data_IF_873608982666
#
_entry.id   IF_873608982666
#
_cell.length_a   1.000
_cell.length_b   1.000
_cell.length_c   1.000
_cell.angle_alpha   90.00
_cell.angle_beta   90.00
_cell.angle_gamma   90.00
#
_symmetry.space_group_name_H-M   'P 1'
#
loop_
_entity.id
_entity.type
_entity.pdbx_description
1 polymer ?
#
# COMPACT_ATOMS: atom_id res chain seq x y z
N UNK A 1 43.43 -23.55 -27.87
CA UNK A 1 42.08 -23.41 -27.92
C UNK A 1 41.69 -22.36 -27.05
N UNK A 2 42.71 -20.98 -27.22
CA UNK A 2 42.88 -19.78 -25.75
C UNK A 2 41.26 -19.09 -25.65
N UNK A 3 40.65 -19.52 -24.20
CA UNK A 3 39.65 -18.36 -23.64
C UNK A 3 40.22 -16.89 -23.37
N UNK A 4 39.53 -16.75 -24.06
CA UNK A 4 39.48 -15.09 -23.92
C UNK A 4 38.59 -14.88 -22.82
N UNK A 5 39.17 -14.49 -21.43
CA UNK A 5 38.11 -13.95 -20.47
C UNK A 5 38.25 -12.52 -20.98
N UNK A 6 37.25 -11.99 -20.98
CA UNK A 6 36.69 -10.66 -21.39
C UNK A 6 36.80 -10.10 -20.17
N UNK A 7 37.43 -9.23 -19.39
CA UNK A 7 37.36 -8.23 -18.23
C UNK A 7 36.40 -7.31 -18.77
N UNK A 8 35.10 -7.81 -18.20
CA UNK A 8 34.18 -6.91 -18.02
C UNK A 8 34.04 -6.00 -16.78
N UNK A 9 34.98 -4.70 -16.96
CA UNK A 9 35.30 -3.55 -15.86
C UNK A 9 33.92 -2.70 -16.40
N UNK A 10 33.02 -2.96 -15.70
CA UNK A 10 31.79 -2.16 -15.58
C UNK A 10 32.29 -0.92 -14.92
N UNK A 11 31.92 -0.09 -15.91
CA UNK A 11 32.54 1.39 -15.39
C UNK A 11 31.70 1.91 -14.48
N UNK A 12 31.86 2.48 -13.36
CA UNK A 12 31.74 3.35 -12.10
C UNK A 12 31.26 4.28 -12.64
N UNK A 13 29.62 4.54 -12.28
CA UNK A 13 28.63 5.62 -12.80
C UNK A 13 28.77 6.90 -11.77
N UNK A 14 28.99 5.92 -10.78
CA UNK A 14 29.25 7.51 -9.65
C UNK A 14 30.24 6.94 -8.71
N UNK A 15 30.37 8.16 -8.19
CA UNK A 15 31.36 7.78 -6.89
C UNK A 15 30.86 8.20 -5.45
N UNK A 16 30.22 7.05 -4.90
CA UNK A 16 29.58 7.41 -3.70
C UNK A 16 30.21 7.57 -2.41
N UNK A 17 31.31 8.21 -2.18
CA UNK A 17 32.17 8.68 -0.91
C UNK A 17 32.00 10.07 -1.02
N UNK A 18 31.32 10.83 -2.17
CA UNK A 18 31.49 12.38 -1.72
C UNK A 18 30.37 12.55 -1.07
N UNK A 19 30.44 13.35 -0.14
CA UNK A 19 29.26 13.65 0.89
C UNK A 19 28.87 14.99 0.66
N UNK A 20 28.95 15.51 -0.58
CA UNK A 20 28.35 17.38 -0.71
C UNK A 20 26.97 17.34 -0.48
N UNK A 21 26.14 18.21 0.14
CA UNK A 21 24.99 18.83 0.65
C UNK A 21 23.96 19.79 0.07
N UNK A 22 24.74 19.89 -1.20
CA UNK A 22 24.19 21.18 -2.10
C UNK A 22 22.71 20.51 -2.77
N UNK A 23 21.41 21.50 -2.83
CA UNK A 23 20.16 20.87 -3.59
C UNK A 23 20.66 20.28 -5.22
N UNK A 24 22.12 20.75 -5.60
CA UNK A 24 22.38 20.15 -6.94
C UNK A 24 23.08 19.25 -6.94
N UNK A 25 23.63 18.30 -5.15
CA UNK A 25 24.57 17.17 -4.72
C UNK A 25 23.87 16.22 -4.96
N UNK A 26 22.74 16.31 -4.74
CA UNK A 26 21.41 15.19 -4.03
C UNK A 26 22.02 13.66 -4.93
N UNK A 27 23.03 13.85 -6.15
CA UNK A 27 23.09 12.88 -7.18
C UNK A 27 23.58 11.50 -6.19
N UNK A 28 24.90 11.44 -5.54
CA UNK A 28 25.32 10.19 -5.33
C UNK A 28 24.66 9.47 -3.92
N UNK A 29 24.13 10.88 -3.13
CA UNK A 29 23.53 9.79 -1.77
C UNK A 29 22.28 9.26 -2.58
N UNK A 30 21.83 10.48 -3.24
CA UNK A 30 20.19 9.79 -3.60
C UNK A 30 20.33 8.75 -3.99
N UNK A 31 21.04 8.80 -5.14
CA UNK A 31 21.55 7.07 -6.12
C UNK A 31 21.86 6.16 -5.48
N UNK A 32 22.98 6.35 -4.42
CA UNK A 32 23.01 5.02 -3.62
C UNK A 32 22.37 4.74 -2.66
N UNK A 33 21.07 5.79 -2.04
CA UNK A 33 19.76 5.09 -1.33
C UNK A 33 18.69 4.59 -2.23
N UNK A 34 19.06 5.05 -3.35
CA UNK A 34 18.02 4.14 -4.22
C UNK A 34 18.49 2.55 -4.59
N UNK A 35 19.63 2.59 -4.79
CA UNK A 35 20.47 1.66 -4.93
C UNK A 35 20.21 0.58 -3.85
N UNK A 36 20.33 1.39 -2.21
CA UNK A 36 20.40 0.74 -1.49
C UNK A 36 18.36 0.03 -1.44
N UNK A 37 17.84 0.35 -1.85
CA UNK A 37 16.29 0.15 -1.62
C UNK A 37 16.12 -1.24 -2.53
N UNK A 38 17.16 -1.31 -3.21
CA UNK A 38 16.93 -2.82 -4.75
C UNK A 38 18.20 -3.66 -3.31
N UNK A 39 18.76 -3.42 -2.46
CA UNK A 39 18.91 -4.86 -1.86
C UNK A 39 18.47 -5.95 -1.70
N UNK A 40 18.74 -7.13 -1.26
CA UNK A 40 18.20 -8.14 -0.61
C UNK A 40 17.91 -8.39 1.12
N UNK A 41 19.00 -7.34 1.44
CA UNK A 41 19.15 -7.30 3.03
C UNK A 41 18.28 -6.02 3.47
N UNK A 42 17.34 -6.49 4.26
CA UNK A 42 16.34 -6.00 5.00
C UNK A 42 17.06 -4.58 5.75
N UNK A 43 17.71 -4.13 6.38
CA UNK A 43 18.30 -3.54 7.12
C UNK A 43 18.95 -2.11 6.25
N UNK A 44 19.84 -2.72 5.13
CA UNK A 44 20.30 -2.10 4.02
C UNK A 44 19.01 -1.45 3.19
N UNK A 45 17.79 -2.01 3.30
CA UNK A 45 16.95 -1.51 2.52
C UNK A 45 16.05 -0.44 3.67
N UNK A 46 16.47 -0.57 4.89
CA UNK A 46 15.83 0.48 5.45
C UNK A 46 16.74 1.58 6.09
N UNK A 47 17.42 1.82 6.18
CA UNK A 47 18.71 2.90 5.90
C UNK A 47 18.67 3.53 4.58
N UNK A 48 18.72 3.00 3.74
CA UNK A 48 18.45 3.22 2.35
C UNK A 48 16.98 4.24 2.00
N UNK A 49 15.73 4.08 3.01
CA UNK A 49 14.20 4.70 3.19
C UNK A 49 15.27 6.37 3.82
N UNK A 50 15.59 5.35 5.03
CA UNK A 50 15.95 6.86 5.94
C UNK A 50 17.05 7.76 5.60
N UNK A 51 17.68 7.54 4.92
CA UNK A 51 18.00 8.99 3.76
C UNK A 51 17.79 9.01 2.61
N UNK A 52 16.68 8.14 2.38
CA UNK A 52 15.46 9.22 0.83
C UNK A 52 14.78 10.34 1.65
N UNK A 53 14.49 9.94 2.64
CA UNK A 53 13.54 10.48 3.71
C UNK A 53 13.66 11.96 4.05
N UNK A 54 15.14 11.75 4.91
CA UNK A 54 15.95 12.54 5.54
C UNK A 54 16.47 13.78 4.41
N UNK A 55 16.47 13.69 2.99
CA UNK A 55 16.93 14.55 1.84
C UNK A 55 15.45 14.73 1.87
N UNK A 56 14.51 14.63 1.84
CA UNK A 56 13.20 14.85 1.18
C UNK A 56 13.25 14.15 -0.23
N UNK A 57 14.01 13.38 -0.56
CA UNK A 57 13.59 13.32 -2.26
C UNK A 57 12.94 12.59 -2.95
N UNK A 58 11.45 12.00 -2.09
CA UNK A 58 10.25 11.30 -2.86
C UNK A 58 9.64 12.63 -2.96
N UNK A 59 9.59 13.59 -2.61
CA UNK A 59 8.61 15.05 -2.75
C UNK A 59 9.76 15.35 -3.92
N UNK A 60 10.75 16.07 -3.96
CA UNK A 60 11.55 16.48 -5.04
C UNK A 60 12.05 15.68 -6.43
N UNK A 61 12.04 14.78 -6.47
CA UNK A 61 12.82 13.74 -7.83
C UNK A 61 11.19 12.61 -8.24
N UNK A 62 10.54 12.72 -9.30
CA UNK A 62 9.52 12.09 -9.38
C UNK A 62 10.01 10.38 -9.98
N UNK A 63 11.32 10.49 -10.09
CA UNK A 63 12.14 9.15 -9.88
C UNK A 63 12.15 8.41 -8.81
N UNK A 64 12.70 9.44 -7.49
CA UNK A 64 12.69 8.49 -6.57
C UNK A 64 11.12 8.38 -5.88
N UNK A 65 10.14 8.78 -6.40
CA UNK A 65 8.82 8.88 -5.76
C UNK A 65 8.55 7.36 -6.51
N UNK A 66 8.58 7.41 -8.07
CA UNK A 66 8.73 6.15 -8.57
C UNK A 66 8.84 5.14 -7.81
N UNK A 67 10.37 5.12 -7.73
CA UNK A 67 10.54 4.16 -7.19
C UNK A 67 10.45 3.43 -5.64
N UNK A 68 9.90 4.43 -5.62
CA UNK A 68 9.27 4.31 -3.54
C UNK A 68 8.10 3.66 -4.08
N UNK A 69 7.44 3.94 -5.15
CA UNK A 69 5.91 3.52 -5.47
C UNK A 69 6.09 2.00 -5.66
N UNK A 70 7.23 1.43 -6.35
CA UNK A 70 7.67 0.10 -6.38
C UNK A 70 7.52 -0.56 -5.13
N UNK A 71 7.87 0.13 -3.96
CA UNK A 71 8.44 -0.48 -2.94
C UNK A 71 6.87 -1.23 -1.99
N UNK A 72 5.75 -0.57 -2.03
CA UNK A 72 4.71 -1.33 -1.49
C UNK A 72 4.44 -2.52 -1.38
N UNK A 73 4.92 -3.29 -1.93
CA UNK A 73 5.00 -5.21 -1.94
C UNK A 73 6.19 -5.35 -1.55
N UNK A 74 6.90 -4.56 -0.72
CA UNK A 74 8.06 -5.17 0.12
C UNK A 74 7.91 -6.29 0.58
N UNK A 75 8.42 -7.25 1.24
CA UNK A 75 8.40 -8.33 1.87
C UNK A 75 8.65 -7.86 3.66
N UNK A 76 9.13 -6.94 3.81
CA UNK A 76 9.49 -6.11 5.08
C UNK A 76 8.04 -4.92 5.35
N UNK A 77 7.80 -5.11 6.55
CA UNK A 77 6.10 -4.95 6.55
C UNK A 77 6.17 -3.25 7.34
N UNK A 78 7.77 -3.29 7.82
CA UNK A 78 7.83 -1.75 8.65
C UNK A 78 8.24 -0.87 7.25
N UNK A 79 9.27 -1.03 6.57
CA UNK A 79 9.26 -0.63 4.80
C UNK A 79 8.25 0.05 4.56
N UNK A 80 7.45 -1.45 4.43
CA UNK A 80 5.80 -0.84 3.44
C UNK A 80 5.38 0.14 4.18
N UNK A 81 5.20 -0.19 5.75
CA UNK A 81 4.02 1.26 6.52
C UNK A 81 5.01 2.62 5.99
N UNK A 82 6.50 2.68 6.21
CA UNK A 82 7.28 4.02 5.95
C UNK A 82 6.91 4.97 4.40
N UNK A 83 7.03 3.65 3.46
CA UNK A 83 6.59 4.09 2.10
C UNK A 83 5.23 3.83 1.82
N UNK A 84 4.47 3.90 2.92
CA UNK A 84 3.12 4.09 2.46
C UNK A 84 2.87 5.63 3.22
N UNK A 85 3.24 5.99 4.34
CA UNK A 85 3.37 7.37 4.68
C UNK A 85 4.31 8.47 3.66
N UNK A 86 5.35 7.85 3.12
CA UNK A 86 6.27 8.74 2.21
C UNK A 86 5.08 8.93 1.28
N UNK A 87 4.40 7.95 0.64
CA UNK A 87 4.07 8.64 -0.34
C UNK A 87 2.46 9.24 -0.19
N UNK A 88 2.03 8.96 1.06
CA UNK A 88 0.86 9.30 1.80
C UNK A 88 0.97 11.26 1.58
N UNK A 89 2.41 11.64 2.06
CA UNK A 89 2.65 12.71 2.20
C UNK A 89 2.95 13.89 0.94
N UNK A 90 3.46 12.77 0.25
CA UNK A 90 3.72 12.99 -1.41
C UNK A 90 1.91 13.60 -2.23
N UNK A 91 1.27 13.13 -1.41
CA UNK A 91 -0.24 13.10 -2.22
C UNK A 91 -1.17 14.41 -1.81
N UNK A 92 -1.27 14.06 -0.36
CA UNK A 92 -1.71 14.85 0.43
C UNK A 92 -1.05 15.69 1.65
N UNK A 93 0.21 16.19 1.33
CA UNK A 93 0.91 16.97 1.84
C UNK A 93 0.51 17.83 3.25
N UNK A 94 1.00 17.95 4.41
CA UNK A 94 0.35 18.47 5.97
C UNK A 94 1.11 19.56 5.93
N UNK A 95 2.28 20.15 4.87
CA UNK A 95 2.48 21.81 4.68
C UNK A 95 2.50 22.03 3.30
N UNK A 96 1.56 22.96 2.97
CA UNK A 96 1.39 23.31 1.98
C UNK A 96 2.87 24.00 1.06
N UNK A 97 3.64 24.82 1.90
CA UNK A 97 5.06 25.20 1.78
C UNK A 97 6.09 23.96 1.19
N UNK A 98 5.55 22.98 1.43
CA UNK A 98 5.90 21.52 1.04
C UNK A 98 5.05 20.88 0.25
N UNK A 99 4.59 21.38 -0.46
CA UNK A 99 4.01 20.75 -1.87
C UNK A 99 4.82 20.29 -2.47
N UNK A 100 4.93 19.32 -3.17
CA UNK A 100 5.68 18.82 -4.26
C UNK A 100 5.26 19.08 -5.53
N UNK A 101 5.72 18.55 -6.66
CA UNK A 101 6.10 19.48 -7.72
C UNK A 101 4.93 18.96 -8.16
N UNK A 102 3.74 19.47 -9.14
CA UNK A 102 3.15 18.56 -10.11
C UNK A 102 3.70 17.22 -10.80
N UNK A 103 4.35 17.22 -11.17
CA UNK A 103 5.65 16.02 -11.63
C UNK A 103 5.58 15.27 -10.77
N UNK A 104 6.14 15.10 -9.93
CA UNK A 104 5.89 14.28 -8.48
C UNK A 104 4.39 13.33 -8.47
N UNK A 105 3.73 14.26 -8.29
CA UNK A 105 2.74 14.10 -7.97
C UNK A 105 1.40 13.20 -8.80
N UNK A 106 2.03 13.73 -10.10
CA UNK A 106 1.66 13.12 -11.80
C UNK A 106 1.90 11.42 -11.37
N UNK A 107 3.45 11.05 -11.03
CA UNK A 107 4.01 9.92 -11.48
C UNK A 107 3.31 9.14 -10.35
N UNK A 108 3.43 9.12 -8.96
CA UNK A 108 2.57 8.90 -8.12
C UNK A 108 1.46 8.26 -8.24
N UNK A 109 1.10 9.02 -8.82
CA UNK A 109 -0.63 8.59 -9.15
C UNK A 109 -0.99 7.92 -10.17
N UNK A 110 0.07 8.19 -11.16
CA UNK A 110 0.37 7.17 -12.47
C UNK A 110 0.53 6.02 -12.20
N UNK A 111 1.52 5.38 -11.31
CA UNK A 111 1.66 3.85 -10.49
C UNK A 111 0.62 3.75 -9.83
N UNK A 112 -0.13 4.36 -9.11
CA UNK A 112 -0.90 3.96 -8.05
C UNK A 112 -2.56 3.63 -9.09
N UNK A 113 -2.84 4.34 -10.05
CA UNK A 113 -3.55 3.85 -10.72
C UNK A 113 -3.57 2.64 -11.87
N UNK A 114 -2.50 2.25 -11.63
CA UNK A 114 -2.25 0.74 -12.10
C UNK A 114 -2.05 -0.46 -11.12
N UNK A 115 -2.45 -0.05 -9.52
CA UNK A 115 -2.31 -0.97 -8.97
C UNK A 115 -3.33 -2.44 -8.89
N UNK A 116 -3.00 -3.41 -8.48
CA UNK A 116 -3.62 -4.79 -8.35
C UNK A 116 -3.74 -5.42 -7.20
N UNK A 117 -4.27 -6.09 -7.52
CA UNK A 117 -5.21 -6.96 -6.27
C UNK A 117 -3.56 -7.26 -5.08
N UNK A 118 -2.46 -7.58 -5.67
CA UNK A 118 -1.28 -7.31 -4.64
C UNK A 118 -0.76 -6.50 -3.88
N UNK A 119 -0.89 -5.43 -4.32
CA UNK A 119 -0.94 -3.98 -4.05
C UNK A 119 -1.86 -3.55 -2.54
N UNK A 120 -2.80 -4.13 -3.64
CA UNK A 120 -3.97 -3.66 -1.97
C UNK A 120 -3.99 -4.32 -0.81
N UNK A 121 -4.07 -5.28 -1.12
CA UNK A 121 -3.63 -6.76 -0.22
C UNK A 121 -2.49 -6.20 0.21
N UNK A 122 -1.23 -5.55 0.04
CA UNK A 122 0.05 -5.25 0.53
C UNK A 122 -0.47 -4.11 1.63
N UNK A 123 -1.23 -3.20 1.13
CA UNK A 123 -1.69 -2.24 2.16
C UNK A 123 -2.74 -2.59 2.86
N UNK A 124 -3.63 -3.35 2.54
CA UNK A 124 -4.74 -3.72 3.93
C UNK A 124 -3.65 -4.50 4.73
N UNK A 125 -2.58 -5.15 4.65
CA UNK A 125 -1.62 -5.64 5.87
C UNK A 125 -0.75 -5.00 6.26
N UNK A 126 -0.77 -3.66 5.88
CA UNK A 126 0.29 -2.21 6.64
C UNK A 126 -1.06 -1.54 7.23
N UNK A 127 -2.01 -1.45 7.29
CA UNK A 127 -3.34 -1.29 8.05
C UNK A 127 -3.90 -2.03 9.02
N UNK A 128 -3.65 -3.32 8.98
CA UNK A 128 -3.89 -4.42 10.55
C UNK A 128 -2.64 -4.23 11.43
N UNK A 129 -1.49 -3.75 10.78
CA UNK A 129 -0.31 -4.22 12.33
C UNK A 129 0.07 -2.70 12.32
N UNK A 130 -0.53 -1.30 11.66
CA UNK A 130 0.05 0.31 11.91
C UNK A 130 -1.61 0.90 11.61
N UNK A 131 -2.23 1.18 12.50
CA UNK A 131 -3.46 2.31 12.59
C UNK A 131 -2.87 3.70 12.45
N UNK A 132 -1.78 4.08 12.46
CA UNK A 132 -1.30 5.04 11.68
C UNK A 132 -1.48 5.74 10.60
N UNK A 133 -1.51 4.45 9.82
CA UNK A 133 -1.27 4.61 8.36
C UNK A 133 -2.72 4.89 7.32
N UNK A 134 -3.65 4.52 8.20
CA UNK A 134 -5.19 4.22 7.55
C UNK A 134 -5.71 5.34 6.47
N UNK A 135 -4.81 6.49 7.46
CA UNK A 135 -5.25 7.89 6.28
C UNK A 135 -4.48 8.07 4.94
N UNK A 136 -3.20 7.52 4.58
CA UNK A 136 -2.10 7.68 3.99
C UNK A 136 -2.72 6.57 3.08
N UNK A 137 -3.08 5.46 3.33
CA UNK A 137 -4.17 4.61 2.85
C UNK A 137 -4.94 4.57 2.35
N UNK A 138 -5.89 4.95 3.17
CA UNK A 138 -7.17 5.97 2.24
C UNK A 138 -6.54 7.23 0.80
N UNK A 139 -5.73 7.58 1.49
CA UNK A 139 -5.42 8.77 -0.29
C UNK A 139 -4.67 7.47 -0.98
N UNK A 140 -3.83 6.77 -0.94
CA UNK A 140 -3.16 5.82 -2.01
C UNK A 140 -4.51 5.20 -2.43
N UNK A 141 -5.19 4.37 -1.59
CA UNK A 141 -6.53 3.59 -2.55
C UNK A 141 -7.42 4.61 -3.30
N UNK A 142 -7.79 6.39 -3.23
CA UNK A 142 -8.50 6.77 -3.77
C UNK A 142 -8.05 7.24 -5.08
N UNK A 143 -6.21 6.77 -5.81
CA UNK A 143 -5.63 7.44 -6.41
C UNK A 143 -5.59 5.83 -7.25
N UNK A 144 -6.12 5.00 -7.35
CA UNK A 144 -6.20 3.58 -7.88
C UNK A 144 -7.73 3.17 -8.04
N UNK A 145 -8.06 3.50 -9.41
CA UNK A 145 -9.20 3.37 -10.04
C UNK A 145 -9.77 2.04 -10.17
N UNK A 146 -8.77 0.68 -9.55
CA UNK A 146 -9.10 -0.69 -9.64
C UNK A 146 -9.24 -1.11 -7.98
N UNK A 147 -9.13 -0.10 -7.14
CA UNK A 147 -9.12 -0.38 -6.21
C UNK A 147 -10.56 -0.84 -5.30
N UNK A 148 -11.58 -0.75 -5.71
CA UNK A 148 -12.82 -1.05 -5.15
C UNK A 148 -12.74 -2.45 -5.68
N UNK A 149 -12.93 -2.72 -7.30
CA UNK A 149 -13.08 -4.21 -8.00
C UNK A 149 -12.40 -4.65 -6.71
N UNK A 150 -10.27 -4.80 -6.48
CA UNK A 150 -9.92 -4.96 -5.91
C UNK A 150 -10.20 -5.67 -4.19
N UNK A 151 -10.94 -4.85 -3.73
CA UNK A 151 -11.53 -4.53 -2.23
C UNK A 151 -12.67 -5.87 -2.31
N UNK A 152 -13.28 -5.68 -3.28
CA UNK A 152 -14.84 -6.45 -3.37
C UNK A 152 -14.34 -8.05 -3.39
N UNK A 153 -13.31 -8.01 -4.47
CA UNK A 153 -12.76 -9.54 -4.55
C UNK A 153 -12.23 -10.63 -2.67
N UNK A 154 -11.11 -9.57 -2.43
CA UNK A 154 -10.89 -9.76 -1.20
C UNK A 154 -12.18 -9.94 -0.32
N UNK A 155 -13.13 -9.32 -0.11
CA UNK A 155 -14.43 -9.44 0.72
C UNK A 155 -14.58 -11.03 0.33
N UNK A 156 -15.14 -11.28 -0.93
CA UNK A 156 -15.52 -12.54 -1.02
C UNK A 156 -14.97 -13.77 -0.95
N UNK A 157 -13.57 -13.36 -0.79
CA UNK A 157 -12.99 -14.39 -0.96
C UNK A 157 -12.61 -15.04 0.59
N UNK A 158 -13.01 -16.22 0.67
CA UNK A 158 -12.97 -17.40 1.61
C UNK A 158 -11.70 -17.59 2.63
N UNK A 159 -10.71 -17.94 1.61
CA UNK A 159 -9.58 -18.25 1.57
C UNK A 159 -8.88 -17.20 2.43
N UNK A 160 -9.45 -15.78 2.10
CA UNK A 160 -8.62 -14.68 3.52
C UNK A 160 -8.82 -14.73 4.61
N UNK A 161 -7.67 -13.87 5.13
CA UNK A 161 -7.55 -13.64 6.48
C UNK A 161 -8.91 -12.74 7.18
N UNK A 162 -9.67 -13.15 8.13
CA UNK A 162 -10.68 -12.30 8.80
C UNK A 162 -10.04 -10.84 8.88
N UNK A 163 -9.14 -10.56 9.61
CA UNK A 163 -8.56 -9.55 9.63
C UNK A 163 -8.73 -8.40 8.39
N UNK A 164 -7.89 -9.07 7.50
CA UNK A 164 -7.73 -8.65 6.17
C UNK A 164 -8.98 -8.25 5.44
N UNK A 165 -10.33 -9.09 5.68
CA UNK A 165 -11.53 -9.04 5.17
C UNK A 165 -11.98 -8.22 5.43
N UNK A 166 -12.00 -7.98 6.82
CA UNK A 166 -12.06 -6.74 7.41
C UNK A 166 -11.76 -5.24 7.31
N UNK A 167 -10.45 -5.30 7.21
CA UNK A 167 -9.99 -4.28 6.35
C UNK A 167 -10.49 -3.42 5.14
N UNK A 168 -10.41 -4.43 4.43
CA UNK A 168 -11.26 -4.61 2.96
C UNK A 168 -12.16 -3.57 3.25
N UNK A 169 -13.27 -4.33 4.23
CA UNK A 169 -14.81 -3.44 4.10
C UNK A 169 -14.71 -2.13 4.84
N UNK A 170 -13.88 -1.97 5.50
CA UNK A 170 -13.31 -0.61 6.07
C UNK A 170 -13.41 0.28 5.14
N UNK A 171 -12.00 -0.30 4.47
CA UNK A 171 -11.72 0.89 3.49
C UNK A 171 -12.91 1.16 2.29
N UNK A 172 -13.46 -0.02 1.35
CA UNK A 172 -14.71 0.34 0.75
C UNK A 172 -15.70 1.52 1.54
N UNK A 173 -15.72 1.17 2.36
CA UNK A 173 -16.60 2.27 3.03
C UNK A 173 -15.96 3.72 3.38
N UNK A 174 -15.25 3.61 3.71
CA UNK A 174 -14.22 5.02 4.06
C UNK A 174 -13.86 5.62 2.79
N UNK A 175 -13.36 4.94 1.53
CA UNK A 175 -12.88 5.58 0.63
C UNK A 175 -14.30 6.14 -0.50
N UNK A 176 -15.46 5.20 -0.17
CA UNK A 176 -16.70 5.20 -1.40
C UNK A 176 -16.69 4.27 -1.92
N UNK A 177 -16.57 3.02 -2.42
CA UNK A 177 -16.07 2.53 -3.31
C UNK A 177 -17.61 1.73 -3.88
N UNK A 178 -18.14 2.47 -4.54
CA UNK A 178 -19.81 1.83 -4.75
C UNK A 178 -19.69 0.94 -5.71
N UNK A 179 -18.78 0.45 -6.21
CA UNK A 179 -18.48 -0.40 -7.66
C UNK A 179 -18.70 -1.81 -6.25
N UNK A 180 -18.48 -1.94 -5.06
CA UNK A 180 -18.37 -2.97 -3.94
C UNK A 180 -19.63 -3.17 -3.58
N UNK A 181 -20.18 -2.58 -4.02
CA UNK A 181 -21.47 -2.14 -3.27
C UNK A 181 -21.97 -3.69 -3.01
N UNK A 182 -22.20 -4.59 -4.23
CA UNK A 182 -23.44 -5.79 -4.94
C UNK A 182 -21.67 -6.86 -3.47
N UNK A 183 -20.90 -7.07 -3.80
CA UNK A 183 -20.28 -8.05 -2.92
C UNK A 183 -20.30 -7.41 -1.55
N UNK A 184 -20.75 -6.43 -0.69
CA UNK A 184 -20.88 -5.73 0.47
C UNK A 184 -22.45 -6.64 0.78
N UNK A 185 -23.40 -6.44 -0.14
CA UNK A 185 -24.97 -6.65 -0.13
C UNK A 185 -24.72 -8.91 0.27
N UNK A 186 -24.34 -9.15 -0.61
CA UNK A 186 -24.37 -10.25 -0.97
C UNK A 186 -23.43 -10.98 0.56
N UNK A 187 -22.52 -10.76 0.64
CA UNK A 187 -21.97 -11.07 2.19
C UNK A 187 -22.96 -11.05 3.20
N UNK A 188 -23.22 -9.75 3.94
CA UNK A 188 -24.55 -9.23 4.47
C UNK A 188 -25.66 -10.63 4.79
N UNK A 189 -26.63 -10.53 3.33
CA UNK A 189 -27.36 -11.43 3.38
C UNK A 189 -26.97 -13.30 3.64
N UNK A 190 -25.81 -13.48 3.18
CA UNK A 190 -24.92 -14.73 3.53
C UNK A 190 -24.89 -14.91 5.57
N UNK A 191 -24.24 -13.87 5.82
CA UNK A 191 -24.06 -13.84 7.31
C UNK A 191 -25.57 -13.77 7.79
N UNK A 192 -26.08 -13.12 7.48
CA UNK A 192 -27.80 -13.08 8.22
C UNK A 192 -27.88 -14.16 7.79
N UNK A 193 -28.38 -15.08 7.16
CA UNK A 193 -28.71 -16.29 6.58
C UNK A 193 -28.62 -17.11 7.91
N UNK A 194 -27.27 -17.42 7.88
CA UNK A 194 -26.34 -18.21 8.65
C UNK A 194 -26.13 -18.21 9.99
N UNK A 195 -26.92 -16.49 10.56
CA UNK A 195 -27.23 -16.43 11.79
C UNK A 195 -28.53 -16.67 12.33
N UNK A 196 -29.39 -16.55 11.88
CA UNK A 196 -31.07 -16.97 11.39
C UNK A 196 -30.81 -18.63 11.42
N UNK A 197 -29.88 -19.31 10.45
CA UNK A 197 -30.10 -20.94 10.76
C UNK A 197 -29.47 -21.57 11.91
N UNK A 198 -28.49 -20.52 12.30
CA UNK A 198 -27.78 -21.33 14.18
C UNK A 198 -29.15 -20.77 14.79
N UNK A 199 -29.70 -19.56 14.93
CA UNK A 199 -30.53 -19.67 15.95
C UNK A 199 -31.95 -20.84 15.59
N UNK A 200 -32.04 -21.15 14.40
CA UNK A 200 -33.05 -22.36 14.52
C UNK A 200 -32.44 -24.09 15.21
N UNK A 201 -31.05 -23.90 14.66
CA UNK A 201 -30.77 -25.08 14.98
C UNK A 201 -29.29 -25.69 16.14
N UNK A 202 -29.48 -25.03 17.54
CA UNK A 202 -28.89 -25.16 18.31
C UNK A 202 -27.73 -25.79 18.26
N UNK A 203 -27.68 -27.17 17.95
CA UNK A 203 -26.85 -27.90 18.36
C UNK A 203 -26.18 -28.29 17.16
N UNK A 204 -26.05 -27.13 16.78
CA UNK A 204 -24.86 -27.17 15.17
C UNK A 204 -23.64 -27.07 15.74
N UNK A 205 -22.51 -27.58 15.31
CA UNK A 205 -21.31 -27.17 16.11
C UNK A 205 -20.94 -25.70 15.32
N UNK A 206 -20.83 -24.72 16.09
CA UNK A 206 -19.96 -23.20 16.14
C UNK A 206 -19.63 -22.93 14.53
N UNK A 207 -19.81 -22.48 13.44
CA UNK A 207 -19.31 -22.15 12.49
C UNK A 207 -17.47 -21.80 12.76
N UNK A 208 -17.06 -22.46 12.11
CA UNK A 208 -15.30 -22.27 11.42
C UNK A 208 -15.04 -20.62 11.40
N UNK A 209 -14.52 -20.06 12.44
CA UNK A 209 -13.56 -18.66 12.29
C UNK A 209 -15.24 -17.59 12.13
N UNK A 210 -15.32 -16.61 12.99
CA UNK A 210 -16.63 -16.07 13.61
C UNK A 210 -16.11 -14.83 12.67
N UNK A 211 -16.32 -15.19 11.77
CA UNK A 211 -16.98 -14.22 10.36
C UNK A 211 -18.43 -13.45 10.41
N UNK A 212 -19.17 -14.05 11.69
CA UNK A 212 -20.38 -13.62 11.74
C UNK A 212 -19.88 -11.69 12.67
N UNK A 213 -18.43 -11.81 12.89
CA UNK A 213 -17.91 -10.60 13.43
C UNK A 213 -17.70 -9.37 12.66
N UNK A 214 -17.55 -10.21 10.96
CA UNK A 214 -17.45 -8.95 9.71
C UNK A 214 -19.01 -8.29 10.05
N UNK A 215 -19.88 -8.95 10.04
CA UNK A 215 -21.51 -8.14 9.85
C UNK A 215 -21.28 -7.25 9.99
N UNK A 216 -21.06 -6.70 11.69
CA UNK A 216 -20.73 -4.79 12.01
C UNK A 216 -20.30 -3.98 10.58
N UNK A 217 -19.10 -4.98 10.68
CA UNK A 217 -18.39 -3.66 9.36
C UNK A 217 -18.85 -3.77 8.60
N UNK A 218 -19.70 -4.61 7.35
CA UNK A 218 -20.32 -4.74 6.52
C UNK A 218 -21.28 -3.80 6.29
N UNK A 219 -22.31 -3.52 7.03
CA UNK A 219 -23.63 -2.90 7.92
C UNK A 219 -22.70 -1.56 7.76
N UNK A 220 -21.80 -1.12 8.64
CA UNK A 220 -21.32 0.25 8.27
C UNK A 220 -21.06 0.98 7.58
N UNK A 221 -20.13 -0.16 6.56
CA UNK A 221 -19.87 0.66 4.91
C UNK A 221 -20.91 0.32 4.04
N UNK A 222 -21.54 -0.27 4.46
CA UNK A 222 -23.02 -0.14 2.83
C UNK A 222 -23.58 1.30 3.49
N UNK A 223 -24.23 1.40 4.96
CA UNK A 223 -24.48 2.98 5.63
C UNK A 223 -23.84 3.96 5.16
N UNK A 224 -22.21 3.76 5.08
CA UNK A 224 -21.64 5.21 4.30
C UNK A 224 -21.86 5.37 2.75
N UNK A 225 -21.58 4.08 2.12
CA UNK A 225 -21.98 4.09 0.84
C UNK A 225 -23.75 5.18 0.23
N UNK A 226 -24.66 4.49 1.23
CA UNK A 226 -25.84 4.85 1.18
C UNK A 226 -26.12 6.46 1.26
N UNK A 227 -25.09 7.13 1.76
CA UNK A 227 -25.12 8.66 2.40
C UNK A 227 -24.93 9.16 1.05
N UNK A 228 -26.15 10.39 0.43
CA UNK A 228 -25.91 11.03 -0.53
C UNK A 228 -24.75 12.09 -0.76
#
# INVERSE_FOLDING_TARGET
MSMITASTSQPTLFDFSDSSSGVVELFPAVWGAVEGLTTPDVGTRREALDRLLELDAPRLSPLVASVLSTRLVDPDLELRFRVVRALGEVLSPSDPAKSPSPAVRLHVKFYLSQMRRREVYALLQVAEQYMPAESDIATLLNACSYAGTALADIVSDRKEPLATRRQAINFIGRVGFIDAIPALEKLAERLESRMNGQKAMPFAPPSELDEKSLLPAVQAALALLEMP
#
